data_IF_968096967009
#
_entry.id   IF_968096967009
#
_cell.length_a   1.000
_cell.length_b   1.000
_cell.length_c   1.000
_cell.angle_alpha   90.00
_cell.angle_beta   90.00
_cell.angle_gamma   90.00
#
_symmetry.space_group_name_H-M   'P 1'
#
loop_
_entity.id
_entity.type
_entity.pdbx_description
1 polymer ?
#
# COMPACT_ATOMS: atom_id res chain seq x y z
N UNK A 1 0.92 -5.10 0.08
CA UNK A 1 2.29 -5.96 0.21
C UNK A 1 3.17 -5.19 -0.35
N UNK A 2 3.45 -5.72 -2.01
CA UNK A 2 4.04 -5.62 -2.82
C UNK A 2 4.58 -4.07 -3.27
N UNK A 3 3.80 -3.28 -3.11
CA UNK A 3 4.18 -1.54 -3.24
C UNK A 3 5.40 -1.03 -1.98
N UNK A 4 5.21 -1.69 -1.10
CA UNK A 4 6.22 -1.54 0.30
C UNK A 4 7.35 -1.92 -0.25
N UNK A 5 7.94 -3.41 -0.71
CA UNK A 5 9.07 -3.74 -1.43
C UNK A 5 9.61 -2.49 -2.37
N UNK A 6 8.57 -2.09 -3.34
CA UNK A 6 8.78 -1.99 -4.92
C UNK A 6 9.05 -0.35 -4.62
N UNK A 7 9.12 0.22 -3.62
CA UNK A 7 9.18 1.77 -3.35
C UNK A 7 9.85 2.17 -2.79
N UNK A 8 10.77 0.82 -1.94
CA UNK A 8 12.28 1.36 -1.29
C UNK A 8 13.54 2.18 -2.03
N UNK A 9 13.44 1.20 -3.31
CA UNK A 9 14.69 2.19 -4.43
C UNK A 9 14.17 3.50 -4.81
N UNK A 10 13.12 4.44 -4.15
CA UNK A 10 12.47 5.33 -4.53
C UNK A 10 13.83 6.31 -3.23
N UNK A 11 13.87 5.76 -2.21
CA UNK A 11 14.50 6.16 -1.31
C UNK A 11 14.65 5.28 -0.40
N UNK A 12 15.99 5.01 -0.50
CA UNK A 12 16.99 3.95 -0.01
C UNK A 12 17.26 3.62 1.25
N UNK A 13 17.05 5.26 2.25
CA UNK A 13 17.05 5.48 3.46
C UNK A 13 15.73 4.99 4.19
N UNK A 14 14.27 5.02 3.28
CA UNK A 14 13.12 4.65 3.96
C UNK A 14 13.52 3.39 4.24
N UNK A 15 12.93 3.13 5.52
CA UNK A 15 13.00 1.77 6.57
C UNK A 15 12.23 0.82 5.79
N UNK A 16 12.30 -0.31 5.60
CA UNK A 16 11.55 -1.19 4.39
C UNK A 16 10.23 -1.78 5.64
N UNK A 17 10.88 -1.87 6.76
CA UNK A 17 9.35 -2.33 7.57
C UNK A 17 8.12 -1.05 7.91
N UNK A 18 8.59 0.04 8.13
CA UNK A 18 7.87 1.08 7.74
C UNK A 18 7.30 1.39 6.64
N UNK A 19 7.52 0.40 5.28
CA UNK A 19 7.34 0.80 4.39
C UNK A 19 5.76 0.32 4.01
N UNK A 20 6.32 -1.31 4.58
CA UNK A 20 5.19 -2.83 4.58
C UNK A 20 4.24 -2.46 5.56
N UNK A 21 4.95 -1.93 6.27
CA UNK A 21 3.40 -1.46 7.20
C UNK A 21 2.57 -0.04 7.04
N UNK A 22 2.92 0.89 5.77
CA UNK A 22 2.37 1.84 5.18
C UNK A 22 1.74 1.19 4.14
N UNK A 23 2.24 0.26 3.46
CA UNK A 23 1.05 -0.51 2.41
C UNK A 23 0.23 -1.43 2.79
N UNK A 24 0.06 -1.27 4.41
CA UNK A 24 -0.81 -2.53 4.55
C UNK A 24 -2.14 -1.70 5.78
N UNK A 25 -1.41 -0.23 5.70
CA UNK A 25 -2.85 0.96 6.89
C UNK A 25 -3.39 0.96 7.06
N UNK A 26 -4.37 0.66 5.81
CA UNK A 26 -5.99 0.19 5.35
C UNK A 26 -6.21 -0.77 6.26
N UNK A 27 -6.04 -1.84 6.08
CA UNK A 27 -6.18 -3.10 6.89
C UNK A 27 -5.82 -3.17 8.30
N UNK A 28 -5.01 -2.60 8.63
CA UNK A 28 -3.83 -2.35 10.28
C UNK A 28 -4.75 -1.88 10.37
N UNK A 29 -5.71 -0.77 10.09
CA UNK A 29 -6.45 0.29 11.06
C UNK A 29 -7.67 -0.71 11.36
N UNK A 30 -7.99 -1.71 11.08
CA UNK A 30 -9.37 -2.61 11.53
C UNK A 30 -8.93 -2.39 12.84
N UNK A 31 -7.67 -3.23 13.62
CA UNK A 31 -7.47 -3.84 14.69
C UNK A 31 -7.97 -2.57 16.06
N UNK A 32 -7.11 -1.27 15.59
CA UNK A 32 -7.67 -0.37 16.56
C UNK A 32 -8.37 0.10 16.41
N UNK A 33 -9.49 -0.35 15.51
CA UNK A 33 -10.99 0.31 15.27
C UNK A 33 -11.93 -0.71 16.11
N UNK A 34 -11.76 -1.98 16.49
CA UNK A 34 -12.56 -3.26 16.75
C UNK A 34 -13.10 -2.33 17.57
N UNK A 35 -12.82 -2.02 18.91
CA UNK A 35 -13.32 -1.34 19.96
C UNK A 35 -14.62 -0.49 19.95
N UNK A 36 -14.83 0.41 19.01
CA UNK A 36 -15.54 1.31 18.27
C UNK A 36 -16.80 0.54 18.20
N UNK A 37 -16.73 -0.77 17.53
CA UNK A 37 -17.68 -1.60 17.18
C UNK A 37 -18.36 -0.85 16.11
N UNK A 38 -17.66 -0.40 15.07
CA UNK A 38 -18.49 0.13 13.92
C UNK A 38 -18.96 -0.78 13.33
N UNK A 39 -20.27 -0.50 12.42
CA UNK A 39 -20.68 -1.34 11.13
C UNK A 39 -20.18 -1.35 10.12
N UNK A 40 -19.53 -2.24 9.67
CA UNK A 40 -19.02 -2.74 8.77
C UNK A 40 -18.80 -1.77 7.54
N UNK A 41 -20.61 -1.15 7.25
CA UNK A 41 -19.76 0.15 6.65
C UNK A 41 -19.56 1.27 6.73
N UNK A 42 -19.19 1.58 8.36
CA UNK A 42 -17.70 2.69 8.84
C UNK A 42 -16.93 2.34 8.96
N UNK A 43 -17.00 1.22 9.29
CA UNK A 43 -15.50 0.62 9.07
C UNK A 43 -14.84 0.73 7.91
N UNK A 44 -15.87 0.16 6.60
CA UNK A 44 -14.73 0.67 4.57
C UNK A 44 -14.60 2.00 4.68
N UNK A 45 -15.96 2.65 5.29
CA UNK A 45 -15.42 4.04 4.98
C UNK A 45 -14.28 4.75 5.68
N UNK A 46 -13.60 4.36 6.88
CA UNK A 46 -12.58 4.78 7.54
C UNK A 46 -11.34 4.45 7.05
N UNK A 47 -11.48 3.07 6.64
CA UNK A 47 -10.00 2.61 6.16
C UNK A 47 -9.62 2.27 4.64
N UNK A 48 -10.71 2.15 3.50
CA UNK A 48 -10.83 1.95 2.33
C UNK A 48 -11.56 2.46 1.65
N UNK A 49 -12.16 4.04 2.56
CA UNK A 49 -13.58 4.82 1.77
C UNK A 49 -11.66 5.71 1.20
N UNK A 50 -11.94 6.22 -0.15
CA UNK A 50 -10.99 7.30 -0.91
C UNK A 50 -10.58 8.67 0.25
N UNK A 51 -11.22 9.11 0.13
CA UNK A 51 -11.21 10.52 1.23
C UNK A 51 -10.73 10.03 2.14
N UNK A 52 -10.93 8.65 2.94
CA UNK A 52 -10.28 8.25 4.17
C UNK A 52 -8.65 8.09 3.98
N UNK A 53 -8.60 7.47 2.82
CA UNK A 53 -7.19 6.82 2.52
C UNK A 53 -6.08 8.10 2.34
N UNK A 54 -6.59 9.43 1.35
CA UNK A 54 -6.28 10.66 1.66
C UNK A 54 -5.83 11.24 2.61
N UNK A 55 -6.47 10.96 3.96
CA UNK A 55 -6.44 11.42 5.18
C UNK A 55 -5.26 10.52 5.69
N UNK A 56 -5.00 9.06 5.39
CA UNK A 56 -4.06 8.44 6.13
C UNK A 56 -2.73 8.79 5.00
N UNK A 57 -2.77 9.02 3.91
CA UNK A 57 -1.69 9.29 3.19
C UNK A 57 -1.28 10.80 3.79
N UNK A 58 -1.45 11.77 3.65
CA UNK A 58 -1.37 12.79 5.16
C UNK A 58 -0.83 12.46 6.03
N UNK A 59 -1.21 11.66 6.81
CA UNK A 59 -0.99 11.29 8.08
C UNK A 59 0.50 10.86 7.93
N UNK A 60 0.30 9.97 6.97
CA UNK A 60 2.07 8.81 6.68
C UNK A 60 3.01 10.22 6.57
N UNK A 61 2.56 10.67 5.47
CA UNK A 61 4.06 12.25 4.88
C UNK A 61 3.98 13.06 6.30
N UNK A 62 3.02 13.07 7.28
CA UNK A 62 3.30 14.24 8.18
C UNK A 62 3.77 13.46 8.94
N UNK A 63 3.48 12.50 9.79
CA UNK A 63 4.19 11.57 10.57
C UNK A 63 5.65 11.05 10.45
N UNK A 64 6.35 10.73 9.03
CA UNK A 64 7.56 10.84 8.60
C UNK A 64 7.80 12.04 8.73
N UNK A 65 7.60 13.44 8.60
CA UNK A 65 8.00 14.77 8.50
C UNK A 65 8.59 15.08 9.86
N UNK A 66 7.29 14.63 10.95
CA UNK A 66 7.58 14.83 12.13
C UNK A 66 8.65 14.06 13.05
N UNK A 67 9.18 12.83 12.27
CA UNK A 67 10.09 11.78 12.71
C UNK A 67 11.43 12.34 12.19
N UNK A 68 11.36 13.92 11.80
CA UNK A 68 12.82 14.30 11.55
C UNK A 68 12.90 13.44 9.96
N UNK A 69 12.16 12.80 9.45
CA UNK A 69 12.51 12.45 7.65
C UNK A 69 12.46 12.94 6.63
N UNK A 70 13.18 12.99 5.94
CA UNK A 70 12.92 13.79 4.23
C UNK A 70 11.71 13.89 3.83
N UNK A 71 11.79 14.74 3.15
CA UNK A 71 10.70 14.91 2.38
C UNK A 71 10.04 14.04 1.32
N UNK A 72 11.72 13.45 0.88
CA UNK A 72 11.63 12.71 -0.22
C UNK A 72 10.48 10.94 0.58
N UNK A 73 11.63 10.46 1.76
CA UNK A 73 11.08 9.33 2.72
C UNK A 73 10.03 9.59 2.62
N UNK A 74 9.16 11.15 3.18
CA UNK A 74 7.60 11.13 3.51
C UNK A 74 6.67 10.58 2.58
N UNK A 75 6.94 11.22 0.95
CA UNK A 75 6.37 11.20 -0.04
C UNK A 75 6.57 9.42 -0.46
N UNK A 76 7.37 8.92 -0.39
CA UNK A 76 7.43 7.27 -0.14
C UNK A 76 6.48 6.77 0.70
N UNK A 77 6.49 7.04 1.69
CA UNK A 77 5.17 6.54 2.51
C UNK A 77 4.09 6.74 2.45
N UNK A 78 4.14 8.31 1.69
CA UNK A 78 2.24 8.46 1.24
C UNK A 78 2.27 7.93 0.00
N UNK A 79 3.24 7.14 -0.70
CA UNK A 79 2.67 6.59 -1.81
C UNK A 79 2.36 5.32 -1.19
N UNK A 80 2.89 4.55 -0.62
CA UNK A 80 2.81 3.08 -0.09
C UNK A 80 1.34 3.04 0.49
N UNK A 81 0.93 3.63 1.29
CA UNK A 81 -0.57 3.98 1.82
C UNK A 81 -1.14 4.25 0.55
N UNK A 82 -1.07 4.97 -0.42
CA UNK A 82 -1.91 5.56 -1.61
C UNK A 82 -2.49 3.98 -2.48
N UNK A 83 -1.37 3.08 -2.47
CA UNK A 83 -1.06 2.07 -3.64
C UNK A 83 -1.91 1.11 -3.10
N UNK A 84 -2.45 1.04 -1.65
CA UNK A 84 -3.51 0.07 -1.44
C UNK A 84 -4.78 0.29 -1.48
N UNK A 85 -5.22 1.50 -1.53
CA UNK A 85 -6.39 1.70 -1.98
C UNK A 85 -6.34 1.59 -3.43
N UNK A 86 -5.43 1.91 -4.43
CA UNK A 86 -5.36 1.26 -5.92
C UNK A 86 -5.69 0.12 -5.95
N UNK A 87 -4.76 -1.04 -5.58
CA UNK A 87 -5.17 -2.20 -5.15
C UNK A 87 -6.77 -2.39 -5.17
N UNK A 88 -7.22 -2.11 -3.74
CA UNK A 88 -8.47 -2.48 -3.41
C UNK A 88 -9.52 -1.54 -4.85
N UNK A 89 -9.04 -1.26 -5.30
CA UNK A 89 -10.29 -0.30 -6.41
C UNK A 89 -10.19 -1.41 -7.82
N UNK A 90 -9.15 -2.46 -7.94
CA UNK A 90 -9.00 -3.27 -8.90
C UNK A 90 -9.72 -4.41 -8.39
N UNK A 91 -9.31 -4.71 -7.00
CA UNK A 91 -10.06 -6.08 -6.25
C UNK A 91 -11.30 -6.08 -6.04
N UNK A 92 -11.86 -4.85 -5.16
CA UNK A 92 -12.82 -4.77 -4.35
C UNK A 92 -14.16 -4.88 -5.30
N UNK A 93 -15.62 -5.64 -4.88
CA UNK A 93 -15.59 -5.71 -3.65
C UNK A 93 -15.23 -7.44 -3.58
N UNK A 94 -15.28 -7.72 -1.91
CA UNK A 94 -14.79 -8.74 -2.17
C UNK A 94 -15.43 -10.18 -1.99
N UNK A 95 -16.75 -10.15 -2.55
CA UNK A 95 -17.73 -10.83 -2.19
C UNK A 95 -17.85 -12.72 -2.12
N UNK A 96 -16.98 -12.76 -3.13
CA UNK A 96 -15.87 -14.09 -3.29
C UNK A 96 -15.52 -14.62 -1.88
N UNK A 97 -14.96 -13.76 -1.52
CA UNK A 97 -13.99 -14.15 -0.20
C UNK A 97 -14.77 -14.48 0.75
N UNK A 98 -16.00 -13.61 0.74
CA UNK A 98 -17.25 -13.87 2.28
C UNK A 98 -18.23 -15.41 1.60
N UNK A 99 -18.03 -15.74 0.33
CA UNK A 99 -18.96 -17.02 0.30
C UNK A 99 -20.13 -16.47 -0.90
N UNK A 100 -20.21 -15.24 -1.12
CA UNK A 100 -21.12 -14.83 -1.56
C UNK A 100 -20.62 -14.62 -3.10
N UNK A 101 -21.27 -15.04 -4.46
CA UNK A 101 -21.16 -14.97 -5.63
C UNK A 101 -21.03 -13.80 -6.57
N UNK A 102 -21.54 -12.24 -5.87
CA UNK A 102 -21.26 -11.26 -6.12
C UNK A 102 -22.04 -10.48 -4.86
N UNK A 103 -21.10 -9.37 -5.43
CA UNK A 103 -21.26 -7.74 -4.47
C UNK A 103 -21.18 -6.86 -5.16
N UNK A 104 -21.87 -5.74 -4.61
CA UNK A 104 -22.31 -4.72 -5.32
C UNK A 104 -20.72 -3.70 -4.87
N UNK A 105 -20.05 -2.74 -6.02
CA UNK A 105 -18.91 -1.82 -4.94
C UNK A 105 -19.40 -1.30 -3.96
N UNK A 106 -18.34 -1.74 -2.67
CA UNK A 106 -18.55 -1.40 -1.52
C UNK A 106 -17.25 -0.34 -1.09
N UNK A 107 -16.46 0.59 -1.96
CA UNK A 107 -15.43 1.16 -1.76
C UNK A 107 -16.25 2.67 -1.58
N UNK A 108 -16.54 3.50 -0.84
CA UNK A 108 -17.12 4.64 -0.96
C UNK A 108 -16.02 5.73 -1.12
N UNK A 109 -16.57 6.96 -2.01
CA UNK A 109 -15.46 7.63 -2.29
C UNK A 109 -15.31 8.65 -1.05
N UNK A 110 -16.63 8.92 -0.60
CA UNK A 110 -16.32 9.91 0.24
C UNK A 110 -16.52 9.81 1.74
N UNK A 111 -18.28 9.83 2.05
CA UNK A 111 -18.62 9.60 3.32
C UNK A 111 -19.65 8.51 2.77
N UNK A 112 -20.59 8.10 3.72
CA UNK A 112 -21.73 7.75 4.03
C UNK A 112 -23.10 8.24 2.75
N UNK A 113 -23.35 7.12 2.24
CA UNK A 113 -24.16 7.75 0.79
C UNK A 113 -23.61 8.09 -0.40
N UNK A 114 -22.30 8.43 -0.51
CA UNK A 114 -21.79 8.30 -1.75
C UNK A 114 -21.32 7.61 -2.98
N UNK A 115 -21.38 7.68 -4.00
CA UNK A 115 -21.13 6.85 -5.06
C UNK A 115 -19.18 5.88 -4.43
N UNK A 116 -20.08 4.47 -4.49
CA UNK A 116 -19.16 3.41 -4.64
C UNK A 116 -18.80 2.47 -5.73
N UNK A 117 -17.38 2.95 -5.16
CA UNK A 117 -16.61 2.01 -6.81
C UNK A 117 -15.62 0.99 -6.12
N UNK A 118 -15.20 0.31 -7.56
CA UNK A 118 -14.59 -0.77 -7.21
C UNK A 118 -14.88 -1.88 -8.76
N UNK A 119 -13.81 -2.67 -8.87
CA UNK A 119 -13.48 -3.10 -10.25
C UNK A 119 -14.29 -4.66 -10.48
N UNK A 120 -14.37 -5.27 -8.87
CA UNK A 120 -14.62 -6.27 -8.82
C UNK A 120 -13.83 -7.39 -9.06
N UNK A 121 -12.60 -7.92 -9.25
CA UNK A 121 -11.47 -8.71 -9.71
C UNK A 121 -12.00 -9.88 -8.53
N UNK A 122 -12.07 -9.95 -7.30
CA UNK A 122 -12.76 -10.91 -6.31
C UNK A 122 -14.14 -11.43 -6.98
N UNK A 123 -15.13 -10.70 -7.09
CA UNK A 123 -16.22 -10.98 -7.74
C UNK A 123 -16.12 -11.85 -9.25
N UNK A 124 -15.26 -11.17 -9.98
CA UNK A 124 -15.30 -12.12 -11.65
C UNK A 124 -14.64 -13.70 -11.04
N UNK A 125 -13.30 -13.36 -10.41
CA UNK A 125 -12.64 -14.78 -9.90
C UNK A 125 -11.94 -14.45 -8.58
N UNK A 126 -12.27 -15.54 -7.75
CA UNK A 126 -11.32 -15.55 -7.00
C UNK A 126 -10.24 -16.00 -6.66
N UNK A 127 -9.57 -17.33 -7.63
CA UNK A 127 -8.65 -17.35 -8.32
C UNK A 127 -7.69 -16.58 -8.58
N UNK A 128 -8.45 -15.70 -9.79
CA UNK A 128 -8.27 -14.62 -10.40
C UNK A 128 -7.31 -13.34 -8.99
N UNK A 129 -7.97 -12.95 -8.53
CA UNK A 129 -7.77 -11.86 -7.42
C UNK A 129 -6.44 -12.61 -6.77
N UNK A 130 -6.53 -13.73 -5.79
CA UNK A 130 -5.29 -14.27 -5.32
C UNK A 130 -4.09 -14.52 -6.58
N UNK A 131 -4.42 -14.68 -7.74
CA UNK A 131 -3.28 -14.99 -8.04
C UNK A 131 -2.84 -13.06 -8.44
N UNK A 132 -3.63 -12.28 -8.74
CA UNK A 132 -2.99 -11.21 -8.52
C UNK A 132 -2.34 -10.24 -7.30
N UNK A 133 -3.27 -10.45 -6.46
CA UNK A 133 -2.57 -10.20 -5.00
C UNK A 133 -1.37 -10.35 -5.08
N UNK A 134 -1.57 -12.14 -4.72
CA UNK A 134 0.30 -12.76 -4.54
C UNK A 134 1.19 -12.27 -6.10
N UNK A 135 1.18 -12.31 -7.57
CA UNK A 135 1.63 -11.46 -8.48
C UNK A 135 2.26 -10.09 -7.81
N UNK A 136 1.59 -9.03 -7.72
CA UNK A 136 1.63 -7.92 -7.20
C UNK A 136 3.09 -8.29 -6.10
N UNK A 137 2.50 -8.57 -5.28
CA UNK A 137 3.89 -8.83 -3.78
C UNK A 137 4.87 -9.46 -4.25
N UNK A 138 5.01 -10.62 -5.07
CA UNK A 138 5.96 -10.86 -5.58
C UNK A 138 6.99 -10.60 -6.63
N UNK A 139 6.07 -9.68 -7.26
CA UNK A 139 6.95 -8.21 -8.28
C UNK A 139 7.36 -7.48 -7.37
N UNK A 140 6.63 -6.76 -6.41
CA UNK A 140 7.48 -5.82 -5.78
C UNK A 140 8.75 -6.46 -4.83
N UNK A 141 8.68 -7.86 -4.40
CA UNK A 141 9.69 -8.13 -3.57
C UNK A 141 10.98 -8.70 -4.80
N UNK A 142 10.63 -9.29 -6.05
CA UNK A 142 11.56 -9.25 -6.62
C UNK A 142 12.69 -8.15 -7.28
N UNK A 143 11.69 -7.16 -7.77
CA UNK A 143 12.01 -5.85 -7.96
C UNK A 143 12.58 -5.13 -6.41
N UNK A 144 12.53 -5.40 -5.38
CA UNK A 144 13.45 -5.12 -4.29
C UNK A 144 14.78 -5.77 -4.12
N UNK A 145 14.87 -6.86 -4.46
CA UNK A 145 15.73 -7.70 -4.49
C UNK A 145 17.08 -7.70 -5.18
N UNK A 146 16.10 -7.31 -6.79
CA UNK A 146 17.31 -7.28 -7.85
C UNK A 146 18.08 -6.05 -7.42
N UNK A 147 17.23 -4.45 -7.14
CA UNK A 147 17.45 -3.32 -6.56
C UNK A 147 18.64 -3.70 -5.33
N UNK A 148 18.18 -4.10 -4.42
CA UNK A 148 19.52 -4.75 -3.67
C UNK A 148 20.70 -5.42 -3.64
N UNK A 149 20.85 -6.48 -4.87
CA UNK A 149 21.63 -7.01 -5.35
C UNK A 149 22.81 -5.84 -6.27
N UNK A 150 22.06 -4.88 -6.91
CA UNK A 150 22.55 -3.79 -7.85
C UNK A 150 23.29 -2.99 -7.13
N UNK A 151 23.14 -2.93 -5.50
CA UNK A 151 23.51 -1.16 -5.01
C UNK A 151 25.53 -2.26 -4.01
N UNK A 152 25.84 -3.34 -4.08
CA UNK A 152 27.22 -3.46 -3.95
C UNK A 152 28.63 -3.09 -5.22
N UNK A 153 27.79 -3.29 -6.55
CA UNK A 153 28.27 -3.14 -7.98
C UNK A 153 28.17 -1.66 -7.94
N UNK A 154 27.50 -0.55 -7.47
CA UNK A 154 27.75 0.57 -7.43
C UNK A 154 29.07 1.30 -6.92
N UNK A 155 28.92 0.95 -5.29
CA UNK A 155 29.68 1.38 -4.78
C UNK A 155 31.49 0.69 -4.53
N UNK A 156 31.44 -0.14 -5.59
CA UNK A 156 32.76 -0.38 -6.26
C UNK A 156 33.08 0.12 -7.21
N UNK A 157 32.21 0.57 -8.28
CA UNK A 157 32.70 1.37 -9.58
C UNK A 157 32.79 2.76 -8.93
N UNK A 158 32.53 3.15 -8.02
CA UNK A 158 32.89 4.69 -7.35
C UNK A 158 34.35 4.95 -6.78
N UNK A 159 34.66 3.41 -6.23
CA UNK A 159 35.78 3.47 -5.57
C UNK A 159 37.31 3.26 -6.50
N UNK A 160 36.75 2.57 -7.51
CA UNK A 160 38.06 2.19 -8.59
C UNK A 160 38.00 3.53 -9.12
N UNK A 161 37.32 4.52 -9.40
CA UNK A 161 38.12 5.69 -10.20
C UNK A 161 38.26 6.93 -9.03
N UNK A 162 38.66 7.15 -8.02
CA UNK A 162 39.32 8.15 -7.11
C UNK A 162 41.33 7.57 -7.20
N UNK A 163 42.10 8.29 -8.11
CA UNK A 163 43.25 7.84 -7.69
C UNK A 163 43.57 8.47 -6.31
N UNK A 164 44.28 7.26 -5.07
CA UNK A 164 44.61 7.86 -3.97
C UNK A 164 45.97 8.94 -4.41
N UNK A 165 45.82 9.83 -3.68
CA UNK A 165 46.69 10.66 -3.89
C UNK A 165 47.80 10.39 -2.41
#
# INVERSE_FOLDING_TARGET
MGAGFALQWLDPKAKLIPLLVAAEVCDLLIIPLLPFRLSPADGMILTHGLFMTLVWVAAAALLALLLKQRLRAALVYAAAVFSHWVLDFITHPMGAVLGAQYSLPDMPLVFRGSVLVGLGLYNHSYALAVVFDLGVTFLGLAAWLVWKRRQPRLSRVVTATVPRA
#
